data_IF_731957771690
#
_entry.id   IF_731957771690
#
_cell.length_a   1.000
_cell.length_b   1.000
_cell.length_c   1.000
_cell.angle_alpha   90.00
_cell.angle_beta   90.00
_cell.angle_gamma   90.00
#
_symmetry.space_group_name_H-M   'P 1'
#
loop_
_entity.id
_entity.type
_entity.pdbx_description
1 polymer ?
#
# COMPACT_ATOMS: atom_id res chain seq x y z
N UNK A 1 33.02 -7.98 -17.81
CA UNK A 1 31.90 -7.26 -17.10
C UNK A 1 31.26 -6.95 -17.85
N UNK A 2 29.55 -8.06 -18.47
CA UNK A 2 28.89 -8.30 -18.85
C UNK A 2 27.36 -7.36 -17.46
N UNK A 3 27.11 -6.02 -17.97
CA UNK A 3 26.19 -5.40 -17.28
C UNK A 3 24.56 -5.72 -18.16
N UNK A 4 24.27 -6.14 -16.80
CA UNK A 4 22.98 -6.63 -17.12
C UNK A 4 22.25 -5.93 -18.46
N UNK A 5 22.14 -5.62 -19.56
CA UNK A 5 20.87 -5.14 -20.05
C UNK A 5 19.77 -5.73 -19.89
N UNK A 6 18.80 -5.76 -18.72
CA UNK A 6 17.60 -6.20 -18.26
C UNK A 6 16.65 -5.58 -19.36
N UNK A 7 15.81 -5.85 -20.67
CA UNK A 7 15.15 -4.60 -21.35
C UNK A 7 13.91 -4.42 -20.43
N UNK A 8 13.30 -3.20 -20.66
CA UNK A 8 12.28 -3.23 -19.82
C UNK A 8 10.94 -4.02 -20.44
N UNK A 9 11.12 -4.50 -21.68
CA UNK A 9 9.96 -5.29 -21.56
C UNK A 9 10.29 -6.77 -20.58
N UNK A 10 10.89 -7.17 -20.13
CA UNK A 10 11.71 -8.07 -18.80
C UNK A 10 10.60 -7.79 -17.51
N UNK A 11 11.41 -6.34 -17.64
CA UNK A 11 10.95 -5.61 -16.21
C UNK A 11 9.15 -5.88 -15.86
N UNK A 12 8.68 -5.74 -17.24
CA UNK A 12 7.20 -5.41 -17.38
C UNK A 12 6.21 -6.25 -17.75
N UNK A 13 6.42 -7.47 -17.73
CA UNK A 13 6.24 -8.94 -17.75
C UNK A 13 6.68 -9.63 -16.03
N UNK A 14 7.67 -9.03 -15.59
CA UNK A 14 7.90 -9.68 -14.17
C UNK A 14 6.73 -8.66 -13.50
N UNK A 15 6.23 -7.73 -13.48
CA UNK A 15 5.22 -6.96 -12.35
C UNK A 15 4.20 -7.59 -13.09
N UNK A 16 3.95 -8.04 -14.33
CA UNK A 16 2.46 -8.30 -14.77
C UNK A 16 2.34 -9.25 -14.34
N UNK A 17 3.11 -10.82 -14.06
CA UNK A 17 3.46 -12.17 -13.36
C UNK A 17 3.24 -11.45 -12.12
N UNK A 18 3.93 -10.87 -11.31
CA UNK A 18 3.91 -10.56 -9.94
C UNK A 18 2.13 -9.70 -9.18
N UNK A 19 1.49 -9.53 -10.33
CA UNK A 19 0.37 -9.28 -9.41
C UNK A 19 -0.72 -10.23 -9.96
N UNK A 20 -0.27 -10.99 -11.19
CA UNK A 20 -1.21 -11.67 -11.41
C UNK A 20 -1.34 -12.60 -10.32
N UNK A 21 -0.07 -13.46 -9.88
CA UNK A 21 0.83 -14.36 -9.00
C UNK A 21 -0.15 -14.02 -7.92
N UNK A 22 0.30 -12.52 -7.21
CA UNK A 22 -0.40 -11.92 -5.81
C UNK A 22 -2.31 -11.95 -6.13
N UNK A 23 -2.95 -11.93 -7.37
CA UNK A 23 -4.13 -11.75 -7.08
C UNK A 23 -4.47 -13.64 -6.72
N UNK A 24 -4.36 -14.44 -7.79
CA UNK A 24 -4.40 -15.83 -7.86
C UNK A 24 -4.13 -16.51 -6.22
N UNK A 25 -2.94 -15.79 -5.53
CA UNK A 25 -2.60 -16.01 -4.09
C UNK A 25 -3.77 -15.82 -3.13
N UNK A 26 -4.33 -14.67 -3.22
CA UNK A 26 -5.34 -13.95 -2.36
C UNK A 26 -6.53 -14.74 -3.05
N UNK A 27 -7.17 -15.04 -3.94
CA UNK A 27 -7.81 -16.02 -4.60
C UNK A 27 -8.10 -17.08 -3.74
N UNK A 28 -6.91 -17.93 -3.84
CA UNK A 28 -6.99 -19.47 -3.09
C UNK A 28 -6.63 -18.99 -1.53
N UNK A 29 -6.23 -18.29 -1.17
CA UNK A 29 -6.25 -17.80 0.33
C UNK A 29 -7.92 -17.53 1.15
N UNK A 30 -8.34 -17.07 0.12
CA UNK A 30 -9.95 -16.49 0.02
C UNK A 30 -10.72 -17.80 0.14
N UNK A 31 -11.02 -18.82 -0.63
CA UNK A 31 -10.87 -20.39 -1.25
C UNK A 31 -10.78 -20.86 -0.03
N UNK A 32 -9.70 -21.19 0.69
CA UNK A 32 -9.33 -21.95 1.77
C UNK A 32 -9.77 -21.25 2.75
N UNK A 33 -10.37 -20.01 3.25
CA UNK A 33 -11.07 -19.85 4.34
C UNK A 33 -12.11 -19.63 3.93
N UNK A 34 -13.12 -19.86 2.97
CA UNK A 34 -14.29 -20.47 2.37
C UNK A 34 -14.70 -21.61 2.71
N UNK A 35 -13.41 -22.73 2.41
CA UNK A 35 -14.03 -23.92 2.81
C UNK A 35 -13.34 -24.37 4.48
N UNK A 36 -12.84 -23.69 5.18
CA UNK A 36 -12.95 -23.85 6.51
C UNK A 36 -14.25 -22.84 6.87
N UNK A 37 -15.05 -22.23 6.46
CA UNK A 37 -16.11 -21.62 7.30
C UNK A 37 -17.39 -22.44 6.89
N UNK A 38 -16.94 -23.30 5.59
CA UNK A 38 -17.74 -24.70 5.18
C UNK A 38 -18.14 -25.87 6.04
N UNK A 39 -16.53 -26.38 6.79
CA UNK A 39 -16.59 -27.26 7.56
C UNK A 39 -16.96 -26.67 8.90
N UNK A 40 -16.78 -25.72 9.42
CA UNK A 40 -16.96 -24.94 10.70
C UNK A 40 -18.32 -25.00 10.62
N UNK A 41 -19.26 -24.75 9.95
CA UNK A 41 -20.79 -24.81 9.81
C UNK A 41 -21.32 -26.36 9.67
N UNK A 42 -20.98 -27.20 9.15
CA UNK A 42 -20.97 -28.64 9.04
C UNK A 42 -20.78 -29.10 10.81
N UNK A 43 -19.93 -28.40 11.37
CA UNK A 43 -19.84 -28.64 12.95
C UNK A 43 -20.54 -27.73 13.94
N UNK A 44 -21.39 -27.06 13.39
CA UNK A 44 -22.22 -25.94 13.62
C UNK A 44 -21.56 -25.17 14.81
N UNK A 45 -20.29 -24.72 14.30
CA UNK A 45 -19.41 -23.97 14.59
C UNK A 45 -19.49 -22.53 14.08
N UNK A 46 -20.70 -21.66 14.17
CA UNK A 46 -20.65 -20.44 13.64
C UNK A 46 -19.80 -19.27 13.82
N UNK A 47 -19.88 -19.06 14.78
CA UNK A 47 -18.98 -17.83 15.36
C UNK A 47 -17.37 -18.23 14.63
N UNK A 48 -16.85 -19.41 14.09
CA UNK A 48 -15.71 -20.04 13.62
C UNK A 48 -16.19 -19.77 12.20
N UNK A 49 -17.21 -19.97 11.95
CA UNK A 49 -17.66 -19.46 10.31
C UNK A 49 -17.45 -18.16 10.02
N UNK A 50 -18.22 -17.48 10.66
CA UNK A 50 -17.91 -15.83 10.46
C UNK A 50 -16.88 -14.82 10.55
N UNK A 51 -15.48 -15.78 11.31
CA UNK A 51 -14.51 -15.30 11.07
C UNK A 51 -13.93 -15.79 9.94
N UNK A 52 -13.80 -17.03 9.88
CA UNK A 52 -13.29 -17.25 8.40
C UNK A 52 -13.86 -16.55 7.36
N UNK A 53 -15.44 -16.26 7.14
CA UNK A 53 -15.83 -15.59 6.08
C UNK A 53 -15.00 -13.84 6.30
N UNK A 54 -14.99 -14.04 7.37
CA UNK A 54 -14.07 -12.16 7.84
C UNK A 54 -12.88 -12.07 7.04
N UNK A 55 -12.01 -13.37 7.33
CA UNK A 55 -10.44 -13.51 6.73
C UNK A 55 -10.92 -13.62 5.05
N UNK A 56 -11.66 -14.24 4.75
CA UNK A 56 -11.98 -14.41 3.13
C UNK A 56 -12.26 -13.30 2.64
N UNK A 57 -13.18 -12.33 2.95
CA UNK A 57 -13.43 -11.09 2.68
C UNK A 57 -12.24 -10.23 2.63
N UNK A 58 -11.01 -10.33 3.85
CA UNK A 58 -9.84 -9.61 3.69
C UNK A 58 -8.85 -10.27 2.65
N UNK A 59 -8.91 -11.25 1.93
CA UNK A 59 -8.10 -11.37 1.03
C UNK A 59 -8.67 -11.01 -0.13
N UNK A 60 -10.01 -11.06 -0.59
CA UNK A 60 -10.51 -10.51 -1.71
C UNK A 60 -10.34 -9.51 -1.22
N UNK A 61 -10.44 -8.56 -0.69
CA UNK A 61 -10.08 -6.61 -0.56
C UNK A 61 -8.33 -6.74 -1.12
N UNK A 62 -7.41 -7.55 -0.25
CA UNK A 62 -6.09 -7.58 -1.65
C UNK A 62 -6.04 -7.80 -2.70
N UNK A 63 -6.95 -8.84 -2.85
CA UNK A 63 -6.99 -9.21 -4.49
C UNK A 63 -7.70 -7.63 -5.34
N UNK A 64 -8.58 -7.33 -4.67
CA UNK A 64 -9.09 -6.00 -5.38
C UNK A 64 -8.22 -4.87 -5.45
N UNK A 65 -7.54 -4.44 -4.24
CA UNK A 65 -6.40 -3.63 -4.23
C UNK A 65 -5.74 -3.68 -5.62
N UNK A 66 -4.83 -5.12 -5.65
CA UNK A 66 -3.95 -4.94 -6.85
C UNK A 66 -4.43 -5.16 -7.91
N UNK A 67 -5.52 -5.62 -8.39
CA UNK A 67 -6.17 -5.13 -9.46
C UNK A 67 -5.92 -3.89 -10.07
N UNK A 68 -6.88 -3.08 -8.64
CA UNK A 68 -7.29 -1.67 -8.68
C UNK A 68 -6.04 -0.58 -8.94
N UNK A 69 -4.89 -0.95 -8.87
CA UNK A 69 -3.37 -0.45 -8.87
C UNK A 69 -2.72 -0.59 -10.09
N UNK A 70 -3.42 -0.73 -11.33
CA UNK A 70 -3.72 -1.20 -12.50
C UNK A 70 -3.59 0.42 -13.08
N UNK A 71 -4.76 0.88 -12.69
CA UNK A 71 -5.26 2.18 -13.47
C UNK A 71 -5.92 2.81 -12.11
N UNK A 72 -4.38 2.87 -11.58
CA UNK A 72 -4.60 3.92 -10.27
C UNK A 72 -4.81 5.30 -10.93
N UNK A 73 -5.48 6.07 -10.25
CA UNK A 73 -5.87 7.44 -10.24
C UNK A 73 -5.48 8.42 -9.36
N UNK A 74 -4.30 9.36 -9.16
CA UNK A 74 -4.25 10.28 -8.29
C UNK A 74 -4.86 11.53 -8.28
N UNK A 75 -5.41 11.46 -6.89
CA UNK A 75 -6.04 12.70 -6.70
C UNK A 75 -5.28 13.79 -6.10
N UNK A 76 -5.16 14.94 -7.63
CA UNK A 76 -4.76 15.91 -7.18
C UNK A 76 -4.81 17.59 -6.95
N UNK A 77 -5.14 17.90 -5.74
CA UNK A 77 -5.56 19.28 -5.20
C UNK A 77 -4.46 20.53 -5.18
N UNK A 78 -4.58 21.71 -5.90
CA UNK A 78 -3.57 22.72 -5.37
C UNK A 78 -4.08 24.10 -4.96
N UNK A 79 -3.60 24.62 -4.18
CA UNK A 79 -3.80 25.83 -3.95
C UNK A 79 -2.28 26.82 -3.74
N UNK A 80 -2.41 28.02 -2.97
CA UNK A 80 -1.62 29.19 -3.22
C UNK A 80 -0.52 28.57 -1.82
N UNK A 81 -0.28 27.36 -1.53
CA UNK A 81 0.46 27.12 -0.62
C UNK A 81 1.26 25.82 -1.71
N UNK A 82 0.44 24.98 -2.20
CA UNK A 82 1.02 23.84 -2.78
C UNK A 82 0.08 23.16 -3.40
N UNK A 83 0.53 21.82 -3.84
CA UNK A 83 0.22 20.57 -4.77
C UNK A 83 -0.14 19.49 -3.17
N UNK A 84 -1.51 19.04 -3.48
CA UNK A 84 -1.56 18.03 -2.34
C UNK A 84 -2.20 16.68 -3.47
N UNK A 85 -1.29 15.92 -2.82
CA UNK A 85 -1.49 14.90 -3.99
C UNK A 85 -2.12 13.34 -2.44
N UNK A 86 -3.47 13.00 -3.09
CA UNK A 86 -3.92 11.70 -2.46
C UNK A 86 -3.66 10.45 -3.35
N UNK A 87 -3.89 9.32 -3.07
CA UNK A 87 -4.00 7.92 -3.21
C UNK A 87 -5.24 7.85 -3.96
N UNK A 88 -5.43 7.03 -5.24
CA UNK A 88 -6.93 7.05 -5.58
C UNK A 88 -7.56 6.36 -5.00
N UNK A 89 -8.78 6.70 -4.57
CA UNK A 89 -10.09 6.51 -3.80
C UNK A 89 -10.43 5.42 -3.42
N UNK A 90 -10.14 4.92 -4.52
CA UNK A 90 -10.49 3.24 -4.49
C UNK A 90 -9.66 2.42 -3.81
N UNK A 91 -8.40 2.55 -4.00
CA UNK A 91 -7.37 1.87 -3.25
C UNK A 91 -7.41 2.44 -1.49
N UNK A 92 -7.47 4.02 -1.70
CA UNK A 92 -7.50 3.92 -0.23
C UNK A 92 -8.55 3.82 0.40
N UNK A 93 -10.36 3.38 0.06
CA UNK A 93 -11.32 2.67 0.68
C UNK A 93 -11.09 1.60 0.88
N UNK A 94 -10.76 0.51 -0.22
CA UNK A 94 -10.64 -0.95 -0.27
C UNK A 94 -9.35 -1.07 1.02
N UNK A 95 -8.00 -0.31 1.06
CA UNK A 95 -6.89 -0.63 1.87
C UNK A 95 -7.90 0.08 4.00
N UNK A 96 -8.55 0.87 3.61
CA UNK A 96 -9.31 1.05 5.13
C UNK A 96 -10.48 -0.33 5.77
N UNK A 97 -10.70 -0.58 4.26
CA UNK A 97 -11.86 -1.71 4.46
C UNK A 97 -11.35 -3.22 5.10
N UNK A 98 -10.12 -3.33 4.55
CA UNK A 98 -8.78 -4.35 4.60
C UNK A 98 -8.39 -4.16 5.96
N UNK A 99 -7.99 -3.10 6.29
CA UNK A 99 -7.65 -3.47 7.92
C UNK A 99 -8.85 -3.48 8.96
N UNK A 100 -9.81 -2.95 8.64
CA UNK A 100 -11.06 -3.05 9.40
C UNK A 100 -11.47 -4.66 9.78
N UNK A 101 -11.88 -5.29 8.28
CA UNK A 101 -11.96 -6.23 7.91
C UNK A 101 -10.67 -7.86 9.17
N UNK A 102 -9.58 -7.05 8.76
CA UNK A 102 -8.99 -7.87 9.55
C UNK A 102 -8.48 -7.39 10.84
N UNK A 103 -8.93 -6.30 11.44
CA UNK A 103 -8.94 -6.24 12.97
C UNK A 103 -9.82 -6.62 13.24
N UNK A 104 -11.39 -7.16 12.64
CA UNK A 104 -12.51 -7.80 13.39
C UNK A 104 -12.46 -8.99 13.24
N UNK A 105 -11.80 -9.28 12.14
CA UNK A 105 -11.33 -11.02 12.00
C UNK A 105 -10.92 -11.60 13.16
N UNK A 106 -9.22 -11.31 12.96
CA UNK A 106 -8.28 -11.67 13.87
C UNK A 106 -8.64 -11.00 15.52
N UNK A 107 -8.99 -10.18 15.81
CA UNK A 107 -9.85 -10.06 17.15
C UNK A 107 -10.57 -11.03 17.74
N UNK A 108 -11.49 -11.40 16.75
CA UNK A 108 -12.94 -11.85 17.33
C UNK A 108 -11.89 -13.68 17.13
N UNK A 109 -11.21 -13.70 16.37
CA UNK A 109 -10.22 -15.09 16.83
C UNK A 109 -10.38 -15.36 17.93
N UNK A 110 -8.90 -14.60 18.48
CA UNK A 110 -8.29 -14.32 19.65
C UNK A 110 -9.58 -14.60 20.48
N UNK A 111 -10.39 -13.91 20.33
CA UNK A 111 -11.50 -14.11 21.46
C UNK A 111 -12.99 -15.56 21.38
N UNK A 112 -12.59 -16.08 20.20
CA UNK A 112 -12.96 -17.05 20.15
C UNK A 112 -12.24 -18.26 20.76
N UNK A 113 -10.93 -18.30 21.15
CA UNK A 113 -9.81 -18.94 21.13
C UNK A 113 -10.49 -19.00 22.98
N UNK A 114 -9.98 -17.71 23.43
CA UNK A 114 -9.85 -17.58 24.70
C UNK A 114 -11.68 -18.22 25.35
N UNK A 115 -12.04 -18.13 24.78
CA UNK A 115 -13.65 -18.30 24.94
C UNK A 115 -13.96 -19.70 24.87
N UNK A 116 -13.23 -20.69 23.90
CA UNK A 116 -13.49 -22.49 23.76
C UNK A 116 -14.43 -22.08 22.59
N UNK A 117 -14.64 -20.88 22.06
CA UNK A 117 -15.77 -21.11 20.61
C UNK A 117 -15.02 -21.26 19.10
N UNK A 118 -13.90 -21.37 19.13
CA UNK A 118 -13.16 -21.47 18.03
C UNK A 118 -13.00 -22.94 17.59
N UNK A 119 -13.30 -23.04 16.66
CA UNK A 119 -13.13 -24.62 15.57
C UNK A 119 -12.05 -24.62 14.91
N UNK A 120 -10.63 -25.15 15.24
CA UNK A 120 -9.65 -25.24 14.99
C UNK A 120 -9.47 -26.20 14.15
N UNK A 121 -9.83 -27.15 12.69
CA UNK A 121 -9.23 -28.08 12.22
C UNK A 121 -7.68 -28.26 11.96
N UNK A 122 -7.18 -28.64 13.29
CA UNK A 122 -5.20 -28.21 13.27
C UNK A 122 -4.88 -28.93 14.63
N UNK A 123 -3.87 -29.90 14.41
CA UNK A 123 -3.47 -30.86 15.33
C UNK A 123 -3.19 -29.74 16.66
N UNK A 124 -3.47 -30.17 17.84
CA UNK A 124 -3.16 -29.84 18.87
C UNK A 124 -2.13 -28.95 19.12
N UNK A 125 -0.89 -29.33 18.89
CA UNK A 125 0.50 -29.06 18.62
C UNK A 125 0.85 -27.16 18.20
N UNK A 126 -0.26 -26.93 17.31
CA UNK A 126 -0.39 -25.83 16.65
C UNK A 126 -1.64 -24.92 16.98
N UNK A 127 -2.55 -25.05 17.91
CA UNK A 127 -3.85 -24.37 18.06
C UNK A 127 -3.35 -22.65 18.62
N UNK A 128 -2.73 -22.91 19.44
CA UNK A 128 -2.44 -21.76 20.23
C UNK A 128 -1.63 -20.48 18.86
N UNK A 129 -0.90 -21.24 18.53
CA UNK A 129 -0.30 -20.76 17.41
C UNK A 129 -0.79 -19.41 16.72
N UNK A 130 -2.07 -19.96 15.73
CA UNK A 130 -2.89 -19.23 14.96
C UNK A 130 -3.73 -18.45 15.52
N UNK A 131 -4.53 -18.15 16.77
CA UNK A 131 -5.09 -17.21 17.17
C UNK A 131 -4.61 -16.32 17.75
N UNK A 132 -3.34 -16.02 18.37
CA UNK A 132 -2.25 -15.26 18.80
C UNK A 132 -1.83 -14.67 18.06
N UNK A 133 -1.23 -15.29 17.18
CA UNK A 133 -0.96 -14.47 15.63
C UNK A 133 -1.34 -13.64 14.68
N UNK A 134 -2.91 -14.37 14.75
CA UNK A 134 -4.01 -13.33 13.79
C UNK A 134 -4.77 -12.71 14.91
N UNK A 135 -4.36 -12.47 16.82
CA UNK A 135 -5.14 -11.73 17.05
C UNK A 135 -4.58 -10.40 17.36
N UNK A 136 -2.75 -10.94 17.32
CA UNK A 136 -1.61 -9.82 17.08
C UNK A 136 -1.90 -9.03 16.09
N UNK A 137 -1.76 -9.20 15.40
CA UNK A 137 -2.32 -8.78 13.48
C UNK A 137 -3.32 -8.34 13.65
N UNK A 138 -4.65 -8.68 14.19
CA UNK A 138 -5.61 -7.84 14.52
C UNK A 138 -5.42 -6.68 14.83
N UNK A 139 -4.79 -6.58 16.02
CA UNK A 139 -5.02 -5.21 16.89
C UNK A 139 -3.94 -4.12 16.27
N UNK A 140 -2.79 -4.79 15.78
CA UNK A 140 -1.76 -3.80 14.79
C UNK A 140 -2.87 -3.38 13.58
N UNK A 141 -3.35 -4.06 12.85
CA UNK A 141 -4.89 -4.03 11.59
C UNK A 141 -5.71 -2.40 11.96
N UNK A 142 -6.25 -3.11 13.49
CA UNK A 142 -6.90 -2.01 13.94
C UNK A 142 -6.60 -0.57 14.78
N UNK A 143 -5.10 -0.50 14.90
CA UNK A 143 -4.57 0.13 15.03
C UNK A 143 -4.08 1.37 14.06
N UNK A 144 -3.83 0.45 12.68
CA UNK A 144 -3.55 1.09 11.21
C UNK A 144 -4.61 1.91 10.73
N UNK A 145 -5.71 1.28 11.00
CA UNK A 145 -7.25 1.77 10.39
C UNK A 145 -7.45 2.67 11.23
N UNK A 146 -7.20 2.99 12.45
CA UNK A 146 -7.39 4.46 13.14
C UNK A 146 -6.66 5.47 13.24
N UNK A 147 -5.80 5.24 13.19
CA UNK A 147 -4.57 5.98 12.57
C UNK A 147 -4.73 6.14 11.47
N UNK A 148 -5.31 6.22 9.95
CA UNK A 148 -6.13 6.29 8.78
C UNK A 148 -6.95 7.48 8.81
N UNK A 149 -8.13 6.49 9.76
CA UNK A 149 -8.97 7.37 10.46
C UNK A 149 -8.72 8.91 10.57
N UNK A 150 -8.11 9.02 11.77
CA UNK A 150 -7.68 10.56 11.99
C UNK A 150 -6.63 11.39 11.40
N UNK A 151 -6.07 10.62 10.52
CA UNK A 151 -5.29 11.30 9.71
C UNK A 151 -6.13 11.15 8.32
N UNK A 152 -7.85 11.42 8.33
CA UNK A 152 -8.46 11.54 6.90
C UNK A 152 -7.97 10.66 5.48
N UNK A 153 -7.25 9.87 5.71
CA UNK A 153 -6.81 9.00 4.29
C UNK A 153 -5.43 8.11 4.92
N UNK A 154 -5.25 7.30 4.01
CA UNK A 154 -3.98 6.17 4.09
C UNK A 154 -2.94 6.77 3.73
N UNK A 155 -2.27 7.99 3.03
CA UNK A 155 -1.47 8.56 2.93
C UNK A 155 -1.58 9.93 2.00
N UNK A 156 -1.02 10.93 2.20
CA UNK A 156 -0.56 12.06 1.43
C UNK A 156 0.48 12.65 0.63
N UNK A 157 0.63 13.11 -0.21
CA UNK A 157 2.20 13.74 -0.63
C UNK A 157 1.62 15.46 -0.69
N UNK A 158 1.97 16.26 0.48
CA UNK A 158 1.96 17.51 -0.02
C UNK A 158 3.23 17.99 -0.40
N UNK A 159 3.49 19.03 -1.69
CA UNK A 159 4.44 19.51 -2.49
C UNK A 159 4.24 20.98 -2.52
N UNK A 160 5.46 21.66 -1.49
CA UNK A 160 5.24 23.08 -1.94
C UNK A 160 6.40 23.52 -2.47
N UNK A 161 6.79 24.62 -3.19
CA UNK A 161 7.91 25.90 -3.54
C UNK A 161 9.26 24.91 -2.92
N UNK A 162 8.77 25.24 -1.21
CA UNK A 162 9.86 25.27 -0.35
C UNK A 162 10.09 24.23 0.27
N UNK A 163 9.41 23.22 0.15
CA UNK A 163 9.20 21.63 1.04
C UNK A 163 8.38 20.53 0.40
N UNK A 164 8.64 19.55 0.84
CA UNK A 164 7.76 18.36 1.06
C UNK A 164 7.36 17.14 2.09
N UNK A 165 6.16 17.11 2.12
CA UNK A 165 5.37 16.68 3.27
C UNK A 165 5.00 14.83 3.01
N UNK A 166 4.93 13.97 3.28
CA UNK A 166 4.14 12.98 3.33
C UNK A 166 4.52 12.27 4.76
N UNK A 167 3.43 11.44 5.43
CA UNK A 167 3.00 10.54 6.46
C UNK A 167 3.61 9.36 6.28
N UNK A 168 4.38 9.05 7.68
CA UNK A 168 5.19 8.10 7.68
C UNK A 168 3.96 7.14 8.91
N UNK A 169 3.87 5.95 9.15
CA UNK A 169 3.43 5.40 10.55
C UNK A 169 3.63 5.94 11.74
N UNK A 170 3.16 6.93 12.37
CA UNK A 170 3.63 7.48 13.63
C UNK A 170 4.48 8.86 13.36
N UNK A 171 5.27 9.22 12.38
CA UNK A 171 6.05 10.32 12.41
C UNK A 171 5.43 11.17 10.77
N UNK A 172 5.85 12.50 10.74
CA UNK A 172 5.78 13.15 9.57
C UNK A 172 6.87 13.11 9.11
N UNK A 173 7.16 12.43 7.72
CA UNK A 173 8.35 12.96 6.81
C UNK A 173 8.30 14.06 5.90
N UNK A 174 9.14 15.02 6.73
CA UNK A 174 9.09 16.19 5.94
C UNK A 174 10.50 16.91 5.47
N UNK A 175 10.37 17.80 4.47
CA UNK A 175 12.00 18.43 4.13
C UNK A 175 11.89 19.12 3.21
N UNK A 176 13.09 19.80 3.20
CA UNK A 176 13.25 20.79 2.23
C UNK A 176 13.83 20.44 0.61
N UNK A 177 14.06 20.82 -0.31
CA UNK A 177 14.56 20.31 -1.40
C UNK A 177 16.03 20.73 -1.53
N UNK A 178 16.28 21.11 -0.77
CA UNK A 178 17.58 21.62 -1.08
C UNK A 178 18.34 20.80 -0.18
N UNK A 179 17.81 20.02 0.81
CA UNK A 179 18.46 19.18 1.53
C UNK A 179 18.25 17.60 1.03
N UNK A 180 17.58 17.45 -0.15
CA UNK A 180 17.37 16.36 -0.72
C UNK A 180 18.96 15.91 -1.74
N UNK A 181 19.41 15.01 -1.05
CA UNK A 181 21.10 14.08 -1.53
C UNK A 181 20.60 13.44 -3.42
N UNK A 182 19.04 12.46 -2.70
CA UNK A 182 18.82 11.38 -3.92
C UNK A 182 17.23 11.51 -3.69
N UNK A 183 16.62 11.34 -5.04
CA UNK A 183 15.54 10.76 -4.88
C UNK A 183 15.57 9.42 -5.53
N UNK A 184 15.02 8.13 -5.10
CA UNK A 184 15.45 6.84 -6.25
C UNK A 184 14.44 5.57 -6.11
N UNK A 185 14.03 5.16 -7.25
CA UNK A 185 13.01 4.24 -7.36
C UNK A 185 12.96 2.54 -6.43
N UNK A 186 14.50 2.78 -6.19
CA UNK A 186 14.98 1.53 -5.24
C UNK A 186 15.48 1.72 -4.19
N UNK A 187 15.27 0.33 -3.25
CA UNK A 187 16.50 0.75 -1.45
C UNK A 187 17.48 0.04 -2.40
N UNK A 188 18.94 0.48 -1.16
CA UNK A 188 20.41 0.71 -1.77
C UNK A 188 20.42 -1.11 -1.74
N UNK A 189 19.78 -1.98 -0.85
CA UNK A 189 20.06 -3.22 0.09
C UNK A 189 19.17 -3.98 -0.27
N UNK A 190 18.37 -3.45 -0.97
CA UNK A 190 16.78 -4.92 -1.24
C UNK A 190 15.98 -4.64 -2.57
N UNK A 191 16.05 -5.73 -3.39
CA UNK A 191 15.34 -5.74 -4.71
C UNK A 191 13.82 -6.18 -3.78
N UNK A 192 12.95 -5.30 -4.11
CA UNK A 192 11.48 -5.32 -3.45
C UNK A 192 10.89 -5.64 -4.75
N UNK A 193 9.77 -6.37 -4.64
CA UNK A 193 8.57 -6.69 -5.78
C UNK A 193 7.65 -5.63 -6.30
N UNK A 194 7.93 -4.53 -4.65
CA UNK A 194 7.47 -2.81 -5.68
C UNK A 194 8.38 -2.22 -5.84
N UNK A 195 7.95 -1.29 -6.52
CA UNK A 195 9.19 0.04 -6.79
C UNK A 195 8.42 1.18 -5.58
N UNK A 196 9.60 1.04 -4.78
CA UNK A 196 9.75 2.07 -3.76
C UNK A 196 9.60 3.83 -3.99
N UNK A 197 9.07 4.64 -3.13
CA UNK A 197 10.03 6.12 -3.63
C UNK A 197 11.12 6.34 -2.16
N UNK A 198 12.34 6.25 -2.62
CA UNK A 198 13.27 7.02 -1.66
C UNK A 198 13.97 8.16 -1.46
N UNK A 199 13.61 9.39 -0.64
CA UNK A 199 13.92 10.36 -1.01
C UNK A 199 15.22 10.13 0.05
N UNK A 200 16.67 10.47 -0.11
CA UNK A 200 17.49 10.42 0.64
C UNK A 200 17.69 11.83 0.79
N UNK A 201 18.38 12.20 1.96
CA UNK A 201 18.87 13.92 2.45
C UNK A 201 20.25 13.83 2.55
N UNK A 202 21.09 14.78 2.95
CA UNK A 202 22.22 15.23 2.89
C UNK A 202 22.69 14.89 4.18
N UNK A 203 21.75 15.06 4.92
CA UNK A 203 21.80 14.40 6.43
C UNK A 203 22.57 12.93 6.73
N UNK A 204 21.69 12.28 5.87
CA UNK A 204 21.77 10.89 5.75
C UNK A 204 20.77 9.99 5.79
N UNK A 205 19.42 11.29 6.19
CA UNK A 205 18.19 10.77 6.60
C UNK A 205 17.54 9.94 5.44
N UNK A 206 16.48 9.48 5.47
CA UNK A 206 15.95 8.35 4.59
C UNK A 206 14.50 8.16 4.67
N UNK A 207 13.54 9.05 4.00
CA UNK A 207 12.09 8.88 3.67
C UNK A 207 11.77 7.99 2.64
N UNK A 208 11.65 6.81 2.87
CA UNK A 208 10.70 5.89 2.46
C UNK A 208 9.01 5.84 2.07
N UNK A 209 8.51 5.96 0.71
CA UNK A 209 7.11 5.53 0.48
C UNK A 209 7.12 4.78 0.03
N UNK A 210 6.43 3.39 1.16
CA UNK A 210 6.54 1.84 0.34
C UNK A 210 5.53 2.09 -0.95
N UNK A 211 4.29 2.37 -1.30
CA UNK A 211 3.23 2.48 -2.28
C UNK A 211 3.18 3.52 -3.11
N UNK A 212 3.79 4.21 -3.71
CA UNK A 212 3.71 5.32 -4.68
C UNK A 212 3.06 4.95 -5.81
N UNK A 213 2.45 3.52 -5.83
CA UNK A 213 1.51 2.78 -7.12
C UNK A 213 0.25 2.94 -6.80
N UNK A 214 0.36 3.41 -5.05
CA UNK A 214 -1.22 4.05 -4.87
C UNK A 214 -1.73 5.26 -5.62
N UNK A 215 -0.85 6.19 -6.11
CA UNK A 215 -1.06 7.22 -6.43
C UNK A 215 -0.74 7.32 -8.48
N UNK A 216 0.26 6.83 -8.42
CA UNK A 216 0.36 6.81 -10.05
C UNK A 216 0.13 4.67 -10.78
N UNK A 217 -0.18 4.60 -11.40
CA UNK A 217 0.09 3.14 -12.56
C UNK A 217 1.87 2.90 -11.95
N UNK A 218 2.32 1.67 -11.18
CA UNK A 218 3.65 1.83 -11.07
C UNK A 218 4.53 2.64 -10.32
N UNK A 219 4.09 3.71 -9.74
CA UNK A 219 4.60 4.74 -8.96
C UNK A 219 6.05 5.39 -9.91
N UNK A 220 5.81 5.70 -10.90
CA UNK A 220 6.78 5.88 -11.81
C UNK A 220 6.60 7.25 -12.51
N UNK A 221 5.32 7.83 -12.41
CA UNK A 221 4.77 8.89 -12.69
C UNK A 221 5.09 10.36 -11.58
N UNK A 222 4.52 9.46 -10.64
CA UNK A 222 4.68 10.40 -9.16
C UNK A 222 6.59 10.61 -9.02
N UNK A 223 7.35 9.45 -8.83
CA UNK A 223 8.73 9.49 -8.44
C UNK A 223 9.49 10.56 -9.85
N UNK A 224 8.98 10.55 -11.24
CA UNK A 224 9.60 11.43 -11.86
C UNK A 224 9.19 12.90 -11.36
N UNK A 225 8.05 12.76 -11.01
CA UNK A 225 7.53 14.21 -11.28
C UNK A 225 8.17 14.92 -9.75
N UNK A 226 8.48 13.97 -8.44
CA UNK A 226 9.41 14.62 -6.83
C UNK A 226 10.75 14.96 -7.46
N UNK A 227 11.71 13.89 -8.71
CA UNK A 227 12.77 14.34 -8.89
C UNK A 227 12.68 15.55 -10.08
N UNK A 228 11.57 15.51 -11.12
CA UNK A 228 11.78 16.96 -11.55
C UNK A 228 11.97 18.39 -10.58
N UNK A 229 10.99 18.06 -9.92
CA UNK A 229 11.27 19.77 -8.65
C UNK A 229 11.91 19.28 -8.26
N UNK A 230 13.06 18.37 -7.83
CA UNK A 230 14.47 18.48 -7.09
C UNK A 230 14.68 18.84 -8.06
N UNK A 231 15.16 18.57 -9.20
CA UNK A 231 16.18 19.23 -10.08
C UNK A 231 15.82 20.47 -10.52
N UNK A 232 15.01 21.20 -10.89
CA UNK A 232 14.10 21.87 -11.42
C UNK A 232 13.81 23.13 -10.61
N UNK A 233 14.73 23.73 -9.27
CA UNK A 233 14.27 25.06 -8.46
C UNK A 233 13.05 25.91 -8.91
N UNK A 234 13.75 26.21 -10.02
CA UNK A 234 13.20 27.61 -10.57
C UNK A 234 11.61 26.91 -11.38
N UNK A 235 11.23 25.78 -11.68
CA UNK A 235 9.86 25.45 -11.76
C UNK A 235 9.05 25.13 -10.89
N UNK A 236 9.46 25.51 -9.12
CA UNK A 236 8.82 24.92 -8.27
C UNK A 236 7.69 25.64 -7.80
N UNK A 237 7.33 26.69 -8.89
CA UNK A 237 6.10 27.69 -9.04
C UNK A 237 4.72 26.77 -9.58
N UNK A 238 4.82 25.69 -10.31
CA UNK A 238 3.92 25.69 -10.77
C UNK A 238 3.41 24.31 -9.72
N UNK A 239 3.53 24.42 -8.57
CA UNK A 239 2.74 23.55 -7.87
C UNK A 239 1.67 24.41 -6.92
N UNK A 240 2.13 25.48 -7.41
CA UNK A 240 0.87 26.26 -7.07
C UNK A 240 -0.46 27.15 -7.85
N UNK A 241 0.06 26.61 -9.34
CA UNK A 241 -0.63 27.52 -9.95
C UNK A 241 -1.47 25.77 -10.89
N UNK A 242 -1.26 24.96 -10.93
CA UNK A 242 -2.19 23.93 -11.49
C UNK A 242 -0.89 23.35 -12.37
N UNK A 243 -0.12 24.00 -13.00
CA UNK A 243 1.01 23.60 -14.04
C UNK A 243 1.72 22.01 -14.18
N UNK A 244 1.87 21.79 -12.14
CA UNK A 244 2.30 20.33 -11.98
C UNK A 244 1.43 19.46 -12.08
N UNK A 245 -0.03 19.34 -11.85
CA UNK A 245 -1.21 18.59 -12.57
C UNK A 245 -1.12 18.36 -13.46
N UNK A 246 -1.13 19.03 -14.81
CA UNK A 246 -0.91 18.79 -16.23
C UNK A 246 0.33 18.14 -16.50
N UNK A 247 1.37 18.49 -15.44
CA UNK A 247 2.70 17.35 -15.70
C UNK A 247 2.40 16.20 -15.66
N UNK A 248 1.72 16.25 -14.17
CA UNK A 248 1.49 14.62 -13.75
C UNK A 248 0.70 13.73 -14.28
N UNK A 249 0.00 14.56 -15.75
CA UNK A 249 -1.16 13.92 -16.25
C UNK A 249 -0.25 13.58 -17.21
N UNK A 250 0.60 14.37 -18.15
CA UNK A 250 1.54 14.01 -19.02
C UNK A 250 2.31 12.95 -18.97
N UNK A 251 3.43 13.29 -17.89
CA UNK A 251 3.88 12.06 -17.48
C UNK A 251 3.50 10.70 -17.37
N UNK A 252 2.28 10.43 -16.86
CA UNK A 252 1.74 9.17 -16.81
C UNK A 252 1.39 8.66 -17.90
N UNK A 253 0.31 9.57 -18.89
CA UNK A 253 0.36 8.80 -20.54
C UNK A 253 1.64 8.63 -20.88
N UNK A 254 2.93 9.41 -21.15
CA UNK A 254 4.08 9.22 -20.95
C UNK A 254 4.32 7.44 -21.10
N UNK A 255 4.27 7.38 -19.54
CA UNK A 255 5.04 6.21 -18.99
C UNK A 255 3.70 4.77 -19.10
N UNK A 256 2.23 5.12 -19.36
CA UNK A 256 1.37 3.97 -20.22
C UNK A 256 1.93 3.34 -21.38
N UNK A 257 2.53 4.22 -22.45
CA UNK A 257 2.81 4.04 -23.62
C UNK A 257 4.40 3.11 -23.81
N UNK A 258 4.86 3.14 -22.74
CA UNK A 258 6.15 2.23 -22.68
C UNK A 258 6.66 1.26 -21.87
#
# INVERSE_FOLDING_TARGET
MRSAHISADAVGEMETFSRRFGIALNLLLALVCGVWAFVAIKHLAFITAVIALGLAVTWLFVATQLAASKNAVVQAAFDESGMLLRPDRRIDAIQRRFYAALALSGLSMLIAWLTGWLYLPVPDEVDEVFPIGFGATGLFAGWIWFVFKRQGGTSYLLLTPDEFEFPDLGSLNSGKWDDIAAVTAKLPTEERFWTPMVITMNDGSRFVMDSPGSYTPKGTALIELVRHYWHHPEQRNELTDGRAVDRLQSMRTQFEHR
#
